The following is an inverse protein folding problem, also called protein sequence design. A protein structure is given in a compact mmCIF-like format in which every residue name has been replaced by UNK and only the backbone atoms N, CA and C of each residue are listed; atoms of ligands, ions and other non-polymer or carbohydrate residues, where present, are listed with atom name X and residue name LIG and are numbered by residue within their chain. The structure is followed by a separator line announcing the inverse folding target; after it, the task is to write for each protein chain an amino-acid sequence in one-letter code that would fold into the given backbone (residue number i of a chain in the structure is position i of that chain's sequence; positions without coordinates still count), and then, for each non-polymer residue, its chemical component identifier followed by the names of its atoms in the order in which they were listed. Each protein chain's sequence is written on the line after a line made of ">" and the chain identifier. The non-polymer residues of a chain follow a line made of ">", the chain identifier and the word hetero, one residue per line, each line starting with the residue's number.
data_IF_840662687273
#
_entry.id   IF_840662687273
#
_cell.length_a   1.000
_cell.length_b   1.000
_cell.length_c   1.000
_cell.angle_alpha   90.00
_cell.angle_beta   90.00
_cell.angle_gamma   90.00
#
_symmetry.space_group_name_H-M   'P 1'
#
loop_
_entity.id
_entity.type
_entity.pdbx_description
1 polymer ?
#
# COMPACT_ATOMS: atom_id res chain seq x y z
N UNK A 1 3.98 -24.10 16.18
CA UNK A 1 4.69 -23.68 15.01
C UNK A 1 5.62 -23.47 15.04
N UNK A 2 6.76 -23.91 13.99
CA UNK A 2 7.87 -23.94 14.05
C UNK A 2 8.06 -22.40 13.07
N UNK A 3 9.21 -21.82 13.52
CA UNK A 3 9.65 -20.31 13.22
C UNK A 3 9.81 -20.70 11.00
N UNK A 4 10.69 -21.86 11.12
CA UNK A 4 10.35 -21.70 9.55
C UNK A 4 9.14 -22.01 8.44
N UNK A 5 8.12 -22.32 9.56
CA UNK A 5 6.65 -22.73 8.72
C UNK A 5 6.07 -20.83 8.53
N UNK A 6 6.16 -20.47 9.80
CA UNK A 6 5.99 -18.36 9.83
C UNK A 6 6.82 -18.06 8.91
N UNK A 7 8.34 -18.33 8.42
CA UNK A 7 9.04 -17.52 7.45
C UNK A 7 8.23 -17.58 6.06
N UNK A 8 7.97 -18.87 5.68
CA UNK A 8 7.88 -19.55 4.69
C UNK A 8 6.36 -18.62 4.32
N UNK A 9 5.47 -18.99 5.38
CA UNK A 9 3.92 -18.24 4.85
C UNK A 9 4.28 -16.64 4.36
N UNK A 10 4.84 -15.76 5.41
CA UNK A 10 5.58 -14.82 5.27
C UNK A 10 5.79 -14.24 3.51
N UNK A 11 7.19 -15.30 3.14
CA UNK A 11 7.66 -15.35 2.31
C UNK A 11 6.94 -15.56 1.27
N UNK A 12 5.91 -16.52 1.07
CA UNK A 12 4.88 -16.51 0.16
C UNK A 12 4.05 -15.32 -0.17
N UNK A 13 3.25 -14.90 1.08
CA UNK A 13 2.09 -13.79 1.20
C UNK A 13 2.81 -12.62 0.55
N UNK A 14 4.25 -12.34 0.83
CA UNK A 14 4.85 -11.22 0.20
C UNK A 14 5.18 -11.14 -1.31
N UNK A 15 5.18 -12.87 -1.71
CA UNK A 15 5.76 -13.12 -3.06
C UNK A 15 4.52 -12.84 -3.85
N UNK A 16 3.51 -13.13 -3.01
CA UNK A 16 1.51 -13.07 -3.79
C UNK A 16 1.66 -11.59 -4.38
N UNK A 17 2.31 -10.66 -3.54
CA UNK A 17 2.09 -9.35 -3.51
C UNK A 17 0.81 -8.91 -4.84
N UNK A 18 0.09 -8.82 -5.25
CA UNK A 18 -0.53 -8.25 -6.38
C UNK A 18 -0.77 -6.74 -6.25
N UNK A 19 -0.66 -5.69 -7.23
CA UNK A 19 -1.54 -4.35 -7.30
C UNK A 19 -2.21 -4.21 -8.56
N UNK A 20 -3.11 -3.94 -8.37
CA UNK A 20 -3.99 -3.21 -9.66
C UNK A 20 -4.61 -1.87 -9.68
N UNK A 21 -4.98 -1.90 -10.99
CA UNK A 21 -6.19 -0.21 -11.01
C UNK A 21 -7.17 -0.95 -10.85
N UNK A 22 -8.09 0.73 -11.11
CA UNK A 22 -9.63 1.08 -11.07
C UNK A 22 -10.18 -0.55 -11.82
N UNK A 23 -9.39 -0.64 -13.11
CA UNK A 23 -10.12 -1.38 -14.28
C UNK A 23 -9.54 -3.16 -14.10
N UNK A 24 -8.64 -3.61 -12.49
CA UNK A 24 -8.48 -4.43 -12.19
C UNK A 24 -7.43 -5.15 -13.19
N UNK A 25 -6.62 -4.12 -14.35
CA UNK A 25 -5.18 -4.30 -14.80
C UNK A 25 -4.17 -4.18 -13.56
N UNK A 26 -3.30 -5.81 -13.36
CA UNK A 26 -2.40 -5.89 -12.77
C UNK A 26 -1.14 -4.59 -12.92
N UNK A 27 -0.34 -3.92 -11.98
CA UNK A 27 0.69 -3.29 -12.06
C UNK A 27 1.62 -4.02 -11.52
N UNK A 28 3.26 -3.64 -12.06
CA UNK A 28 4.59 -4.17 -11.51
C UNK A 28 4.47 -3.24 -10.38
N UNK A 29 4.80 -4.06 -8.97
CA UNK A 29 5.12 -3.15 -7.72
C UNK A 29 5.67 -2.22 -7.80
N UNK A 30 7.31 -1.56 -8.39
CA UNK A 30 7.70 -0.88 -8.18
C UNK A 30 7.08 0.49 -8.94
N UNK A 31 6.32 -0.20 -9.83
CA UNK A 31 5.72 0.74 -10.85
C UNK A 31 4.50 1.64 -9.99
N UNK A 32 3.79 0.71 -9.47
CA UNK A 32 2.78 0.96 -8.24
C UNK A 32 3.19 1.57 -7.24
N UNK A 33 3.87 1.68 -6.87
CA UNK A 33 4.63 2.68 -5.54
C UNK A 33 5.21 3.78 -6.14
N UNK A 34 5.44 3.93 -7.17
CA UNK A 34 5.69 5.37 -7.80
C UNK A 34 4.68 5.95 -8.45
N UNK A 35 3.91 5.60 -9.04
CA UNK A 35 2.68 6.01 -8.60
C UNK A 35 1.87 6.75 -7.85
N UNK A 36 1.80 6.44 -6.59
CA UNK A 36 1.44 6.21 -5.61
C UNK A 36 2.15 7.51 -4.76
N UNK A 37 3.57 7.23 -4.59
CA UNK A 37 4.61 8.52 -4.78
C UNK A 37 4.24 9.59 -5.16
N UNK A 38 4.13 9.77 -6.52
CA UNK A 38 3.62 11.05 -7.07
C UNK A 38 1.97 11.55 -6.68
N UNK A 39 1.04 10.33 -6.57
CA UNK A 39 -0.16 11.01 -5.74
C UNK A 39 0.34 11.94 -4.57
N UNK A 40 0.99 11.53 -3.72
CA UNK A 40 1.28 11.89 -2.38
C UNK A 40 1.98 13.02 -2.43
N UNK A 41 2.95 13.47 -3.14
CA UNK A 41 3.90 14.88 -3.58
C UNK A 41 2.79 15.81 -4.46
N UNK A 42 2.08 15.49 -5.15
CA UNK A 42 1.03 16.28 -5.70
C UNK A 42 0.00 16.53 -5.10
N UNK A 43 -0.58 15.79 -4.00
CA UNK A 43 -2.04 16.36 -3.06
C UNK A 43 -0.91 17.11 -2.28
N UNK A 44 0.52 16.78 -1.57
CA UNK A 44 1.26 17.90 -0.92
C UNK A 44 1.22 19.36 -1.42
N UNK A 45 1.45 19.31 -2.96
CA UNK A 45 1.52 20.80 -3.59
C UNK A 45 0.09 21.47 -3.56
N UNK A 46 -0.95 20.85 -4.00
CA UNK A 46 -1.95 21.42 -4.70
C UNK A 46 -3.01 21.55 -3.47
N UNK A 47 -2.84 21.17 -1.98
CA UNK A 47 -4.00 20.91 -1.00
C UNK A 47 -5.06 19.88 -1.02
N UNK A 48 -4.63 18.77 -2.07
CA UNK A 48 -5.28 17.69 -2.80
C UNK A 48 -5.54 16.79 -1.20
N UNK A 49 -6.66 15.60 -1.31
CA UNK A 49 -6.36 15.22 -0.15
C UNK A 49 -6.34 13.17 -0.92
N UNK A 50 -5.45 12.28 -0.19
CA UNK A 50 -5.74 11.09 -0.18
C UNK A 50 -6.42 10.54 0.33
N UNK A 51 -7.16 9.45 -0.38
CA UNK A 51 -7.73 8.44 1.08
C UNK A 51 -6.99 7.00 0.34
N UNK A 52 -7.08 6.60 2.07
CA UNK A 52 -7.06 4.92 1.87
C UNK A 52 -8.02 4.20 2.59
N UNK A 53 -8.60 3.11 1.97
CA UNK A 53 -9.26 1.90 1.88
C UNK A 53 -9.32 0.77 2.32
N UNK A 54 -9.22 0.09 3.25
CA UNK A 54 -8.66 -1.41 3.34
C UNK A 54 -10.18 -2.22 3.83
N UNK A 55 -9.81 -3.75 3.86
CA UNK A 55 -10.49 -4.65 4.79
C UNK A 55 -10.02 -5.32 5.72
N UNK A 56 -11.14 -5.56 7.05
CA UNK A 56 -10.22 -6.45 8.07
C UNK A 56 -8.63 -5.82 8.68
N UNK A 57 -7.64 -6.46 9.10
CA UNK A 57 -6.37 -5.82 8.69
C UNK A 57 -6.33 -4.97 7.81
N UNK A 58 -6.18 -5.09 6.91
CA UNK A 58 -6.26 -4.34 5.37
C UNK A 58 -6.45 -2.63 6.12
N UNK A 59 -7.75 -2.44 6.58
CA UNK A 59 -7.98 -0.94 7.15
C UNK A 59 -7.22 -0.79 8.12
N UNK A 60 -6.65 -1.56 9.05
CA UNK A 60 -5.63 -1.11 10.47
C UNK A 60 -4.32 -0.32 9.55
N UNK A 61 -4.01 -1.16 8.33
CA UNK A 61 -2.78 -0.49 7.71
C UNK A 61 -2.84 0.54 6.84
N UNK A 62 -4.27 0.68 5.94
CA UNK A 62 -5.02 2.44 5.59
C UNK A 62 -4.72 3.40 6.80
N UNK A 63 -5.11 2.88 8.03
CA UNK A 63 -5.45 4.47 8.92
C UNK A 63 -3.62 4.58 9.54
N UNK A 64 -2.86 3.58 9.14
CA UNK A 64 -1.73 3.98 9.68
C UNK A 64 -0.42 4.35 8.42
N UNK A 65 -1.22 3.89 6.96
CA UNK A 65 -0.30 5.01 6.13
C UNK A 65 -0.87 6.25 5.49
N UNK A 66 -2.51 6.33 6.18
CA UNK A 66 -3.06 8.06 5.76
C UNK A 66 -2.46 8.57 7.16
N UNK A 67 -2.09 8.36 8.62
CA UNK A 67 -1.57 9.12 9.67
C UNK A 67 -0.06 9.31 9.77
N UNK A 68 0.77 8.12 8.67
CA UNK A 68 2.51 8.84 8.58
C UNK A 68 2.61 9.50 7.13
N UNK A 69 1.72 9.29 6.16
CA UNK A 69 1.58 10.14 4.97
C UNK A 69 1.73 11.63 5.76
N UNK A 70 0.18 11.64 6.19
CA UNK A 70 -0.24 13.25 6.71
C UNK A 70 1.06 14.04 7.54
N UNK A 71 2.01 13.65 8.22
CA UNK A 71 3.75 13.62 8.55
C UNK A 71 4.26 14.41 7.98
N UNK A 72 4.17 13.78 6.57
CA UNK A 72 5.29 14.24 5.27
C UNK A 72 4.50 15.57 4.20
N UNK A 73 3.56 15.55 4.69
CA UNK A 73 3.02 17.22 4.16
C UNK A 73 2.81 18.49 5.25
#
# INVERSE_FOLDING_TARGET
>A
MRWTDSLSGLTGALSALAVTDAQGKTLDADAAFEILSGWVRHCAQSKGRLYFVGNGAGASMASHFAADIAKMS
#
